data_IF_348311493888
#
_entry.id   IF_348311493888
#
_cell.length_a   1.000
_cell.length_b   1.000
_cell.length_c   1.000
_cell.angle_alpha   90.00
_cell.angle_beta   90.00
_cell.angle_gamma   90.00
#
_symmetry.space_group_name_H-M   'P 1'
#
loop_
_entity.id
_entity.type
_entity.pdbx_description
1 polymer ?
#
# COMPACT_ATOMS: atom_id res chain seq x y z
N UNK A 1 -22.46 -9.43 -27.22
CA UNK A 1 -22.05 -8.53 -25.64
C UNK A 1 -21.56 -7.94 -25.78
N UNK A 2 -20.76 -6.36 -25.48
CA UNK A 2 -19.34 -5.87 -25.12
C UNK A 2 -18.71 -6.35 -24.23
N UNK A 3 -17.42 -7.07 -24.06
CA UNK A 3 -16.67 -7.31 -23.14
C UNK A 3 -16.34 -5.88 -23.08
N UNK A 4 -16.85 -5.37 -21.82
CA UNK A 4 -15.78 -4.12 -21.47
C UNK A 4 -14.19 -5.04 -20.70
N UNK A 5 -13.56 -4.37 -20.85
CA UNK A 5 -12.45 -4.68 -20.25
C UNK A 5 -12.35 -4.08 -18.59
N UNK A 6 -12.08 -5.07 -17.73
CA UNK A 6 -11.77 -4.34 -16.14
C UNK A 6 -11.14 -3.86 -16.24
N UNK A 7 -11.30 -2.50 -15.56
CA UNK A 7 -10.78 -1.15 -15.43
C UNK A 7 -8.95 -1.73 -14.93
N UNK A 8 -8.26 -1.49 -15.63
CA UNK A 8 -6.61 -1.96 -15.35
C UNK A 8 -6.17 -1.19 -13.94
N UNK A 9 -6.60 -2.14 -12.75
CA UNK A 9 -5.61 -1.25 -11.41
C UNK A 9 -4.55 -1.49 -11.75
N UNK A 10 -3.50 -0.39 -11.43
CA UNK A 10 -2.45 0.39 -11.60
C UNK A 10 -1.94 -0.18 -9.97
N UNK A 11 -0.80 -1.11 -9.94
CA UNK A 11 -0.04 -1.33 -8.77
C UNK A 11 0.88 -0.25 -8.83
N UNK A 12 1.42 -0.31 -7.20
CA UNK A 12 2.44 0.98 -6.73
C UNK A 12 3.14 -0.13 -5.91
N UNK A 13 4.38 -0.28 -6.22
CA UNK A 13 4.98 -0.88 -5.00
C UNK A 13 6.14 -0.26 -4.80
N UNK A 14 6.00 -0.47 -3.01
CA UNK A 14 6.69 0.50 -1.94
C UNK A 14 8.17 -0.57 -1.48
N UNK A 15 8.98 0.30 -1.55
CA UNK A 15 9.96 -0.46 -0.67
C UNK A 15 10.16 0.74 0.99
N UNK A 16 11.03 0.23 1.79
CA UNK A 16 11.34 1.33 2.92
C UNK A 16 11.83 0.38 4.25
N UNK A 17 12.43 1.21 4.92
CA UNK A 17 12.80 0.54 6.13
C UNK A 17 12.06 -0.22 7.11
N UNK A 18 12.96 -1.71 7.39
CA UNK A 18 12.18 -2.33 8.09
C UNK A 18 11.46 -1.98 9.64
N UNK A 19 13.09 -0.83 9.90
CA UNK A 19 13.36 -0.40 11.71
C UNK A 19 12.42 0.73 12.07
N UNK A 20 11.80 1.76 10.97
CA UNK A 20 10.52 2.38 11.48
C UNK A 20 9.80 1.94 12.30
N UNK A 21 9.01 2.76 12.99
CA UNK A 21 8.07 2.34 14.50
C UNK A 21 6.74 3.07 14.18
N UNK A 22 5.74 2.69 14.95
CA UNK A 22 4.58 3.73 15.07
C UNK A 22 4.92 5.40 15.31
N UNK A 23 5.63 5.77 16.51
CA UNK A 23 6.03 7.02 16.71
C UNK A 23 7.15 7.27 16.11
N UNK A 24 7.72 7.19 14.15
CA UNK A 24 8.47 7.75 13.63
C UNK A 24 7.60 8.42 12.81
N UNK A 25 8.12 10.07 12.28
CA UNK A 25 7.56 10.72 11.53
C UNK A 25 7.22 9.75 10.12
N UNK A 26 7.95 8.73 9.75
CA UNK A 26 8.05 8.30 8.62
C UNK A 26 6.79 6.79 8.59
N UNK A 27 6.39 6.41 9.40
CA UNK A 27 5.37 5.80 9.88
C UNK A 27 4.27 6.03 9.45
N UNK A 28 3.88 7.57 10.20
CA UNK A 28 2.62 8.13 9.93
C UNK A 28 2.66 8.31 8.06
N UNK A 29 3.74 9.34 8.16
CA UNK A 29 3.41 10.07 6.54
C UNK A 29 3.63 8.83 5.67
N UNK A 30 3.75 7.35 5.95
CA UNK A 30 4.14 5.99 5.15
C UNK A 30 2.10 5.86 5.16
N UNK A 31 1.41 5.52 6.33
CA UNK A 31 0.12 5.59 6.53
C UNK A 31 -0.63 6.50 6.10
N UNK A 32 -0.58 7.32 5.45
CA UNK A 32 -0.88 8.62 5.41
C UNK A 32 -1.14 8.88 3.75
N UNK A 33 0.37 8.32 3.00
CA UNK A 33 0.82 8.05 1.55
C UNK A 33 -0.29 6.89 1.18
N UNK A 34 -0.05 5.83 1.80
CA UNK A 34 -1.29 4.70 1.86
C UNK A 34 -2.08 4.35 1.22
N UNK A 35 -3.08 5.27 2.18
CA UNK A 35 -4.44 6.08 2.46
C UNK A 35 -4.24 6.59 0.88
N UNK A 36 -4.05 7.72 0.57
CA UNK A 36 -3.87 8.58 -0.29
C UNK A 36 -4.29 7.48 -1.61
N UNK A 37 -3.09 6.87 -1.75
CA UNK A 37 -2.95 5.94 -3.04
C UNK A 37 -3.70 5.00 -3.33
N UNK A 38 -4.41 4.34 -2.15
CA UNK A 38 -5.75 3.70 -2.33
C UNK A 38 -6.86 4.41 -2.41
N UNK A 39 -7.22 5.60 -1.88
CA UNK A 39 -8.15 6.33 -2.89
C UNK A 39 -7.97 7.01 -4.23
N UNK A 40 -7.20 6.65 -4.93
CA UNK A 40 -6.44 7.04 -5.87
C UNK A 40 -7.17 5.85 -6.77
N UNK A 41 -7.40 4.92 -6.20
CA UNK A 41 -7.71 3.93 -7.40
C UNK A 41 -6.17 2.61 -7.89
N UNK A 42 -4.86 3.02 -6.95
CA UNK A 42 -3.70 1.92 -6.77
C UNK A 42 -3.80 1.03 -6.27
N UNK A 43 -3.75 -0.50 -6.32
CA UNK A 43 -3.31 -1.48 -5.38
C UNK A 43 -1.88 -1.30 -4.74
N UNK A 44 -1.58 -0.90 -3.88
CA UNK A 44 -0.64 -1.07 -3.04
C UNK A 44 0.59 -2.55 -3.35
N UNK A 45 1.60 -2.32 -3.40
CA UNK A 45 2.70 -3.68 -3.44
C UNK A 45 3.86 -3.55 -2.57
N UNK A 46 3.95 -4.85 -1.42
CA UNK A 46 4.90 -4.66 -0.63
C UNK A 46 6.00 -6.20 -0.86
N UNK A 47 6.89 -5.87 0.05
CA UNK A 47 7.42 -7.05 0.72
C UNK A 47 7.32 -7.41 2.06
N UNK A 48 5.54 -7.17 2.37
CA UNK A 48 5.19 -8.20 3.17
C UNK A 48 5.48 -7.63 4.68
N UNK A 49 6.73 -7.39 5.06
CA UNK A 49 7.36 -7.17 6.42
C UNK A 49 7.14 -5.80 7.25
N UNK A 50 7.94 -5.39 8.08
CA UNK A 50 7.66 -4.58 9.12
C UNK A 50 7.99 -3.24 8.66
N UNK A 51 7.83 -2.51 9.81
CA UNK A 51 8.13 -0.75 9.04
C UNK A 51 7.31 0.13 8.39
N UNK A 52 8.10 0.36 7.07
CA UNK A 52 7.37 0.89 5.84
C UNK A 52 6.58 0.32 5.15
N UNK A 53 7.07 -1.00 5.31
CA UNK A 53 5.78 -1.85 4.35
C UNK A 53 4.66 -2.37 4.91
N UNK A 54 4.72 -2.22 6.08
CA UNK A 54 3.83 -2.62 7.64
C UNK A 54 2.62 -1.08 7.19
N UNK A 55 3.63 -0.19 7.06
CA UNK A 55 2.57 1.34 7.34
C UNK A 55 2.13 1.55 6.62
N UNK A 56 2.50 1.09 5.05
CA UNK A 56 1.87 1.81 3.79
C UNK A 56 0.71 0.63 3.50
N UNK A 57 0.64 -0.40 4.02
CA UNK A 57 -0.04 -1.21 3.50
C UNK A 57 -1.19 -1.01 4.60
N UNK A 58 -1.13 -0.60 6.01
CA UNK A 58 -2.01 -0.09 6.64
C UNK A 58 -2.82 0.92 6.57
N UNK A 59 -2.21 2.16 5.93
CA UNK A 59 -2.99 3.17 5.21
C UNK A 59 -3.80 2.43 4.25
N UNK A 60 -3.41 1.70 3.08
CA UNK A 60 -4.24 1.33 1.99
C UNK A 60 -5.58 0.69 2.38
N UNK A 61 -5.44 0.13 3.15
CA UNK A 61 -6.27 -1.17 4.10
C UNK A 61 -7.38 -0.66 4.80
N UNK A 62 -6.89 0.80 5.47
CA UNK A 62 -7.87 1.18 6.26
C UNK A 62 -8.84 1.69 5.30
N UNK A 63 -8.50 2.50 4.30
CA UNK A 63 -9.60 2.85 3.25
C UNK A 63 -10.52 1.70 2.30
N UNK A 64 -10.14 0.67 2.39
CA UNK A 64 -10.34 -0.44 1.66
C UNK A 64 -9.51 -0.82 0.22
N UNK A 65 -8.60 0.06 -0.19
CA UNK A 65 -7.47 0.11 -0.54
C UNK A 65 -7.14 -1.83 -0.59
N UNK A 66 -6.61 -2.42 -2.23
CA UNK A 66 -5.99 -3.18 -2.46
C UNK A 66 -4.26 -3.59 -2.12
N UNK A 67 -4.22 -4.86 -0.94
CA UNK A 67 -2.59 -4.71 -0.43
C UNK A 67 -2.07 -6.11 -1.03
N UNK A 68 -1.32 -5.91 -1.79
CA UNK A 68 -0.08 -7.41 -1.99
C UNK A 68 0.45 -7.14 -1.27
N UNK A 69 1.17 -8.27 -0.71
CA UNK A 69 1.94 -8.62 0.34
C UNK A 69 3.35 -9.45 -1.20
N UNK A 70 4.26 -9.44 -1.35
CA UNK A 70 5.28 -11.02 -1.93
C UNK A 70 6.48 -11.14 -0.75
N UNK A 71 6.52 -12.25 -0.46
CA UNK A 71 7.07 -12.81 0.56
C UNK A 71 7.67 -14.42 -0.18
N UNK A 72 8.58 -14.68 0.16
CA UNK A 72 9.08 -15.65 0.22
C UNK A 72 8.63 -17.03 0.69
#
# INVERSE_FOLDING_TARGET
>A
MKTQPLPSMKTITVYGSSQVGPRDRVYEDSVSIGRALARSGFAVMTGGYLGVMEAISKGARSVGGHVIGVTT
#
